data_IF_141242062828
#
_entry.id   IF_141242062828
#
_cell.length_a   1.000
_cell.length_b   1.000
_cell.length_c   1.000
_cell.angle_alpha   90.00
_cell.angle_beta   90.00
_cell.angle_gamma   90.00
#
_symmetry.space_group_name_H-M   'P 1'
#
loop_
_entity.id
_entity.type
_entity.pdbx_description
1 polymer ?
#
# COMPACT_ATOMS: atom_id res chain seq x y z
N UNK A 1 -7.64 -23.81 -3.98
CA UNK A 1 -7.09 -22.81 -4.83
C UNK A 1 -6.98 -21.47 -4.48
N UNK A 2 -6.37 -20.78 -4.22
CA UNK A 2 -6.45 -19.27 -4.06
C UNK A 2 -6.78 -19.11 -5.83
N UNK A 3 -7.72 -18.06 -5.93
CA UNK A 3 -8.28 -17.93 -7.12
C UNK A 3 -7.24 -16.60 -7.51
N UNK A 4 -6.31 -16.39 -8.79
CA UNK A 4 -5.61 -15.15 -8.81
C UNK A 4 -6.63 -14.13 -9.27
N UNK A 5 -6.40 -12.69 -8.39
CA UNK A 5 -7.23 -11.36 -8.63
C UNK A 5 -7.59 -11.15 -10.14
N UNK A 6 -8.86 -10.40 -10.08
CA UNK A 6 -9.09 -10.15 -11.12
C UNK A 6 -8.92 -8.43 -11.21
N UNK A 7 -8.25 -7.75 -10.22
CA UNK A 7 -7.92 -6.36 -10.53
C UNK A 7 -6.73 -6.45 -9.31
N UNK A 8 -5.34 -5.46 -9.73
CA UNK A 8 -4.87 -4.79 -8.65
C UNK A 8 -5.05 -3.33 -8.70
N UNK A 9 -4.54 -3.08 -7.42
CA UNK A 9 -4.59 -1.45 -7.02
C UNK A 9 -3.58 -1.26 -6.48
N UNK A 10 -2.51 -0.27 -6.94
CA UNK A 10 -1.58 -0.06 -6.85
C UNK A 10 -1.52 1.57 -5.88
N UNK A 11 -1.06 1.70 -4.69
CA UNK A 11 -0.85 3.06 -4.48
C UNK A 11 0.53 3.60 -4.04
N UNK A 12 1.05 4.32 -4.82
CA UNK A 12 2.16 4.70 -3.86
C UNK A 12 2.10 5.45 -3.15
N UNK A 13 2.76 5.67 -1.70
CA UNK A 13 2.66 6.54 -0.64
C UNK A 13 3.65 7.08 0.10
N UNK A 14 4.02 7.82 0.59
CA UNK A 14 4.87 8.82 1.12
C UNK A 14 4.14 9.90 2.16
N UNK A 15 5.04 9.93 3.35
CA UNK A 15 4.34 10.70 4.28
C UNK A 15 3.08 10.94 4.96
N UNK A 16 1.83 10.50 4.14
CA UNK A 16 0.92 10.75 4.05
C UNK A 16 -0.26 9.34 4.74
N UNK A 17 -0.11 9.38 5.95
CA UNK A 17 -0.75 7.84 6.31
C UNK A 17 -2.33 8.22 6.61
N UNK A 18 -2.59 9.36 7.10
CA UNK A 18 -4.29 9.00 7.27
C UNK A 18 -4.96 9.59 5.60
N UNK A 19 -4.24 9.96 4.63
CA UNK A 19 -4.30 9.85 3.18
C UNK A 19 -5.01 8.35 2.40
N UNK A 20 -3.87 7.66 3.17
CA UNK A 20 -3.19 6.11 2.50
C UNK A 20 -4.59 5.25 3.46
N UNK A 21 -4.89 5.42 4.43
CA UNK A 21 -6.00 5.30 5.57
C UNK A 21 -7.26 5.24 4.60
N UNK A 22 -7.84 6.32 4.30
CA UNK A 22 -9.00 6.66 3.91
C UNK A 22 -8.83 6.26 2.81
N UNK A 23 -8.17 6.07 1.66
CA UNK A 23 -8.05 5.36 0.43
C UNK A 23 -8.30 3.77 0.69
N UNK A 24 -7.53 3.48 1.57
CA UNK A 24 -7.49 1.83 1.44
C UNK A 24 -9.42 1.74 2.41
N UNK A 25 -9.69 2.33 3.02
CA UNK A 25 -11.01 2.19 3.72
C UNK A 25 -12.04 2.27 2.36
N UNK A 26 -11.44 3.35 1.00
CA UNK A 26 -12.48 2.99 -0.01
C UNK A 26 -12.38 1.98 -1.03
N UNK A 27 -11.67 0.87 -0.31
CA UNK A 27 -11.76 -0.25 -1.56
C UNK A 27 -12.03 -1.17 -0.42
N UNK A 28 -13.11 -2.24 -0.84
CA UNK A 28 -13.54 -3.17 -0.26
C UNK A 28 -12.67 -4.26 -0.14
N UNK A 29 -12.99 -5.32 1.06
CA UNK A 29 -12.12 -6.18 0.92
C UNK A 29 -12.44 -7.41 0.48
N UNK A 30 -12.46 -7.82 -0.78
CA UNK A 30 -12.43 -8.58 -1.58
C UNK A 30 -11.37 -9.82 -2.35
N UNK A 31 -11.86 -11.14 -2.69
CA UNK A 31 -10.70 -12.03 -2.92
C UNK A 31 -10.29 -12.26 -3.93
N UNK A 32 -11.05 -11.17 -5.04
CA UNK A 32 -10.70 -10.52 -6.67
C UNK A 32 -9.98 -9.24 -6.68
N UNK A 33 -9.92 -8.91 -5.78
CA UNK A 33 -9.09 -7.38 -5.74
C UNK A 33 -7.70 -7.61 -4.62
N UNK A 34 -6.14 -7.33 -5.07
CA UNK A 34 -5.50 -7.03 -4.60
C UNK A 34 -4.89 -5.65 -4.92
N UNK A 35 -4.47 -5.25 -3.12
CA UNK A 35 -3.85 -4.04 -2.91
C UNK A 35 -2.91 -3.98 -2.91
N UNK A 36 -2.03 -3.26 -3.76
CA UNK A 36 -0.46 -3.24 -3.24
C UNK A 36 -0.07 -1.75 -2.91
N UNK A 37 0.28 -1.75 -1.72
CA UNK A 37 0.88 -0.28 -1.34
C UNK A 37 2.25 -0.56 -1.31
N UNK A 38 3.41 0.67 -1.55
CA UNK A 38 4.71 0.95 -2.05
C UNK A 38 4.79 2.05 -0.69
N UNK A 39 5.64 2.09 0.01
CA UNK A 39 5.89 3.35 0.65
C UNK A 39 7.13 3.34 0.47
N UNK A 40 7.41 5.00 -0.67
CA UNK A 40 8.43 5.07 -0.69
C UNK A 40 9.38 5.85 0.34
N UNK A 41 9.80 5.15 1.04
CA UNK A 41 10.88 5.77 2.32
C UNK A 41 10.19 7.03 3.16
N UNK A 42 9.11 6.67 4.18
CA UNK A 42 8.08 7.89 4.78
C UNK A 42 9.22 7.87 6.01
N UNK A 43 9.15 8.87 6.43
CA UNK A 43 9.66 9.27 7.86
C UNK A 43 9.15 8.55 8.83
N UNK A 44 9.83 7.71 10.14
CA UNK A 44 9.33 7.85 11.27
C UNK A 44 8.65 8.80 12.00
N UNK A 45 8.66 9.54 11.71
CA UNK A 45 8.21 11.05 12.47
C UNK A 45 6.73 11.30 12.07
N UNK A 46 6.48 10.34 10.86
CA UNK A 46 4.93 10.99 10.32
C UNK A 46 4.14 9.36 10.28
N UNK A 47 5.20 8.66 10.04
CA UNK A 47 4.65 7.07 9.53
C UNK A 47 4.79 6.14 10.96
N UNK A 48 3.63 5.27 11.61
CA UNK A 48 3.93 4.48 12.64
C UNK A 48 3.99 3.08 11.74
N UNK A 49 5.48 2.72 11.32
CA UNK A 49 5.35 1.40 10.81
C UNK A 49 5.06 0.05 11.59
N UNK A 50 5.00 0.16 13.00
CA UNK A 50 4.34 -1.38 13.66
C UNK A 50 2.76 -1.45 13.64
N UNK A 51 2.37 0.04 13.15
CA UNK A 51 0.65 0.05 12.84
C UNK A 51 0.39 0.74 11.72
N UNK A 52 1.21 0.52 10.31
CA UNK A 52 1.44 0.42 9.11
C UNK A 52 -0.25 0.48 8.72
N UNK A 53 -1.07 1.71 7.61
CA UNK A 53 -2.33 1.11 7.00
C UNK A 53 -2.61 0.27 6.72
N UNK A 54 -3.17 -0.62 6.13
CA UNK A 54 -3.25 -2.16 5.45
C UNK A 54 -2.54 -3.17 5.77
N UNK A 55 -1.58 -2.68 7.02
CA UNK A 55 -1.06 -4.26 7.69
C UNK A 55 -2.48 -5.60 8.04
N UNK A 56 -3.27 -4.88 8.85
CA UNK A 56 -4.13 -5.85 8.89
C UNK A 56 -5.21 -6.03 7.49
N UNK A 57 -5.29 -5.59 6.36
CA UNK A 57 -5.98 -6.20 5.57
C UNK A 57 -5.85 -7.68 4.76
N UNK A 58 -6.26 -8.54 4.23
CA UNK A 58 -6.63 -9.75 4.28
C UNK A 58 -5.41 -9.62 2.47
N UNK A 59 -6.11 -9.03 1.54
CA UNK A 59 -5.80 -8.58 0.25
C UNK A 59 -4.90 -7.68 0.10
N UNK A 60 -3.74 -7.55 1.11
CA UNK A 60 -3.06 -6.29 0.93
C UNK A 60 -1.75 -6.45 0.92
N UNK A 61 -0.64 -6.17 0.10
CA UNK A 61 1.00 -6.43 0.05
C UNK A 61 1.32 -5.13 0.58
N UNK A 62 2.05 -5.04 1.10
CA UNK A 62 3.03 -4.02 2.17
C UNK A 62 4.57 -4.03 1.17
N UNK A 63 5.08 -3.30 0.73
CA UNK A 63 6.38 -2.68 -0.06
C UNK A 63 7.14 -1.65 0.75
N UNK A 64 8.40 -1.74 1.40
CA UNK A 64 8.92 -0.43 2.12
C UNK A 64 10.24 -0.45 0.94
N UNK A 65 10.22 0.83 0.33
CA UNK A 65 11.38 1.41 -0.69
C UNK A 65 12.66 1.45 0.59
N UNK A 66 13.45 1.42 0.39
CA UNK A 66 14.78 2.05 1.28
C UNK A 66 14.97 3.72 0.70
N UNK A 67 14.82 4.26 -0.18
CA UNK A 67 15.12 5.32 -0.87
C UNK A 67 13.76 5.92 -1.44
N UNK A 68 14.25 7.22 -1.26
CA UNK A 68 12.85 8.02 -2.42
C UNK A 68 12.90 8.03 -3.72
N UNK A 69 12.07 7.24 -4.45
CA UNK A 69 12.56 7.24 -5.85
C UNK A 69 11.19 7.93 -6.66
N UNK A 70 10.28 8.44 -5.71
CA UNK A 70 9.04 9.35 -6.07
C UNK A 70 8.67 8.01 -6.42
N UNK A 71 6.94 8.81 -7.12
CA UNK A 71 5.93 7.73 -7.23
C UNK A 71 5.80 6.72 -8.85
N UNK A 72 6.33 7.58 -9.85
CA UNK A 72 7.08 6.71 -11.28
C UNK A 72 7.06 5.47 -10.60
N UNK A 73 8.67 5.39 -9.83
CA UNK A 73 8.98 4.28 -9.79
C UNK A 73 8.00 3.53 -8.62
N UNK A 74 7.51 3.83 -8.09
CA UNK A 74 6.89 3.20 -6.52
C UNK A 74 5.25 2.16 -7.59
N UNK A 75 4.86 3.29 -8.51
CA UNK A 75 3.91 2.58 -9.59
C UNK A 75 4.85 1.52 -10.09
N UNK A 76 5.60 1.36 -10.98
CA UNK A 76 5.97 -0.12 -11.55
C UNK A 76 7.13 -0.64 -11.13
N UNK A 77 7.19 -0.94 -9.67
CA UNK A 77 7.18 -1.78 -8.70
C UNK A 77 6.53 -2.73 -8.43
N UNK A 78 5.28 -2.45 -8.70
CA UNK A 78 3.71 -3.01 -8.23
C UNK A 78 2.86 -3.60 -9.04
#
# INVERSE_FOLDING_TARGET
>A
MTKQPLYSVIIPHYNSPDLLMRCLASIPDREDIQVIVIDDNSSADVVNFTNFPGKERIYTTLLFNKDNQGAGHARNLG
#
